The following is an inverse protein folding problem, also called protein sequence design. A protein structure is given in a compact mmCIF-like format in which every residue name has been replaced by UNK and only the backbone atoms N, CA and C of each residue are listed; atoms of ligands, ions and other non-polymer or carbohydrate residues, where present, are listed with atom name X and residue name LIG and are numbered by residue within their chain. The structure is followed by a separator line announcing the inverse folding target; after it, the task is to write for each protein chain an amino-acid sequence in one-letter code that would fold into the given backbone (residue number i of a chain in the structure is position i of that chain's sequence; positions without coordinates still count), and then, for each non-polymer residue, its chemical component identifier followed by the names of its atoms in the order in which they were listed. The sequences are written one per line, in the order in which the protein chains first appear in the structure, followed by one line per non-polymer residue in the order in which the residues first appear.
data_IF_586386322650
#
_entry.id   IF_586386322650
#
_cell.length_a   1.000
_cell.length_b   1.000
_cell.length_c   1.000
_cell.angle_alpha   90.00
_cell.angle_beta   90.00
_cell.angle_gamma   90.00
#
_symmetry.space_group_name_H-M   'P 1'
#
loop_
_entity.id
_entity.type
_entity.pdbx_description
1 polymer ?
#
# COMPACT_ATOMS: atom_id res chain seq x y z
N UNK A 1 11.65 -2.36 -9.78
CA UNK A 1 12.43 -3.54 -8.78
C UNK A 1 10.64 -3.60 -7.77
N UNK A 2 10.42 -4.53 -6.98
CA UNK A 2 9.33 -4.72 -6.12
C UNK A 2 10.31 -5.74 -4.76
N UNK A 3 10.25 -4.94 -3.33
CA UNK A 3 11.09 -5.91 -2.33
C UNK A 3 9.71 -6.39 -0.80
N UNK A 4 9.92 -7.39 -0.56
CA UNK A 4 8.22 -7.17 0.41
C UNK A 4 9.24 -6.44 1.49
N UNK A 5 8.25 -5.48 2.12
CA UNK A 5 8.47 -4.96 3.65
C UNK A 5 7.90 -5.33 4.89
N UNK A 6 6.60 -6.02 4.29
CA UNK A 6 5.98 -6.95 5.71
C UNK A 6 4.39 -7.06 5.66
N UNK A 7 3.97 -7.74 6.24
CA UNK A 7 2.55 -8.65 6.04
C UNK A 7 1.80 -8.24 8.00
N UNK A 8 0.61 -8.44 7.50
CA UNK A 8 -0.66 -8.53 8.72
C UNK A 8 -2.04 -9.85 8.07
N UNK A 9 -1.51 -10.37 9.00
CA UNK A 9 -2.38 -11.44 9.05
C UNK A 9 -3.70 -10.76 10.12
N UNK A 10 -5.26 -10.72 9.90
CA UNK A 10 -6.13 -10.60 10.31
C UNK A 10 -7.11 -11.20 10.23
N UNK A 11 -7.51 -11.81 11.42
CA UNK A 11 -8.36 -13.35 11.46
C UNK A 11 -9.51 -13.09 11.50
N UNK A 12 -10.55 -13.96 11.29
CA UNK A 12 -12.21 -13.78 10.94
C UNK A 12 -12.63 -12.24 12.44
N UNK A 13 -12.44 -13.10 13.21
CA UNK A 13 -13.18 -13.28 14.08
C UNK A 13 -12.94 -11.00 15.01
N UNK A 14 -11.75 -10.83 14.35
CA UNK A 14 -11.77 -9.00 14.04
C UNK A 14 -12.22 -8.17 13.40
N UNK A 15 -13.11 -9.17 12.66
CA UNK A 15 -13.50 -8.56 10.86
C UNK A 15 -15.17 -9.08 11.51
N UNK A 16 -15.77 -8.85 12.31
CA UNK A 16 -17.20 -9.38 12.17
C UNK A 16 -18.02 -8.14 12.46
N UNK A 17 -17.47 -6.91 13.17
CA UNK A 17 -17.77 -5.96 13.28
C UNK A 17 -17.97 -5.33 11.26
N UNK A 18 -17.23 -5.42 10.62
CA UNK A 18 -17.07 -4.85 9.39
C UNK A 18 -17.64 -6.03 8.93
N UNK A 19 -18.84 -6.97 8.68
CA UNK A 19 -19.34 -8.01 8.08
C UNK A 19 -18.53 -8.88 7.20
N UNK A 20 -17.45 -9.34 7.42
CA UNK A 20 -16.28 -10.29 7.01
C UNK A 20 -16.41 -11.21 7.92
N UNK A 21 -16.24 -12.38 7.44
CA UNK A 21 -16.51 -13.70 8.46
C UNK A 21 -14.98 -14.19 7.53
N UNK A 22 -14.35 -14.02 7.13
CA UNK A 22 -13.03 -14.63 6.59
C UNK A 22 -12.06 -14.08 6.73
N UNK A 23 -10.55 -14.71 6.96
CA UNK A 23 -9.60 -14.40 7.42
C UNK A 23 -9.18 -13.19 5.77
N UNK A 24 -8.10 -12.09 6.41
CA UNK A 24 -7.27 -11.20 5.75
C UNK A 24 -5.86 -11.17 6.11
N UNK A 25 -4.85 -11.57 4.53
CA UNK A 25 -3.78 -11.04 4.84
C UNK A 25 -3.40 -9.90 3.83
N UNK A 26 -2.91 -9.07 4.13
CA UNK A 26 -2.46 -7.59 3.62
C UNK A 26 -0.94 -8.02 3.75
N UNK A 27 0.11 -7.28 2.57
CA UNK A 27 1.32 -7.72 2.01
C UNK A 27 1.52 -5.99 1.40
N UNK A 28 2.54 -5.67 2.25
CA UNK A 28 3.20 -4.77 1.77
C UNK A 28 4.55 -4.37 1.20
N UNK A 29 4.73 -3.57 -0.14
CA UNK A 29 5.98 -3.84 -0.75
C UNK A 29 6.35 -2.77 -0.66
N UNK A 30 7.70 -2.41 -0.59
CA UNK A 30 8.95 -1.27 -1.67
C UNK A 30 8.50 -1.17 -3.10
N UNK A 31 8.61 -0.27 -3.80
CA UNK A 31 8.74 0.06 -5.29
C UNK A 31 9.59 0.66 -5.81
N UNK A 32 10.49 0.35 -6.89
CA UNK A 32 11.25 1.48 -7.41
C UNK A 32 10.66 1.55 -8.35
N UNK A 33 10.91 2.45 -9.37
CA UNK A 33 10.14 2.24 -10.71
C UNK A 33 11.11 3.23 -11.45
N UNK A 34 11.74 2.22 -11.86
CA UNK A 34 12.93 1.54 -12.88
C UNK A 34 12.88 2.63 -14.14
N UNK A 35 11.42 2.39 -14.86
CA UNK A 35 10.97 2.65 -15.60
C UNK A 35 11.30 3.86 -16.34
N UNK A 36 11.15 4.78 -15.15
CA UNK A 36 11.24 6.46 -15.34
C UNK A 36 11.77 7.03 -14.61
N UNK A 37 13.48 6.63 -14.04
CA UNK A 37 14.55 7.24 -13.40
C UNK A 37 15.61 7.64 -14.99
N UNK A 38 15.10 8.18 -15.69
CA UNK A 38 15.43 8.81 -16.81
C UNK A 38 14.61 9.94 -16.96
N UNK A 39 13.14 10.20 -16.32
CA UNK A 39 12.70 11.28 -16.08
C UNK A 39 12.70 12.18 -14.84
N UNK A 40 13.16 13.18 -14.86
CA UNK A 40 13.52 14.41 -13.88
C UNK A 40 12.49 14.34 -12.78
N UNK A 41 11.23 14.14 -13.82
CA UNK A 41 10.45 15.58 -12.96
C UNK A 41 9.36 14.17 -12.21
N UNK A 42 9.63 13.22 -12.09
CA UNK A 42 8.74 11.80 -10.99
C UNK A 42 9.65 11.49 -9.70
N UNK A 43 9.04 11.27 -8.81
CA UNK A 43 9.55 10.36 -7.66
C UNK A 43 9.77 9.11 -7.76
N UNK A 44 11.23 8.42 -7.38
CA UNK A 44 11.45 7.23 -7.87
C UNK A 44 10.70 5.98 -7.16
N UNK A 45 10.43 6.07 -5.85
CA UNK A 45 9.95 5.37 -4.89
C UNK A 45 7.73 5.36 -5.00
N UNK A 46 7.95 4.33 -4.82
CA UNK A 46 6.24 4.03 -4.90
C UNK A 46 5.77 2.74 -3.81
N UNK A 47 4.74 2.34 -3.73
CA UNK A 47 4.29 0.63 -2.63
C UNK A 47 3.27 0.28 -3.49
N UNK A 48 3.64 -1.04 -3.26
CA UNK A 48 2.03 -2.07 -3.39
C UNK A 48 1.46 -2.74 -2.03
N UNK A 49 0.37 -2.67 -2.50
CA UNK A 49 -0.16 -3.43 -1.02
C UNK A 49 -1.35 -4.37 -1.90
N UNK A 50 -0.66 -5.67 -1.65
CA UNK A 50 -1.46 -6.70 -1.58
C UNK A 50 -2.55 -7.30 -0.17
N UNK A 51 -4.15 -7.70 -0.94
CA UNK A 51 -5.15 -7.72 -0.09
C UNK A 51 -5.51 -9.32 -0.69
N UNK A 52 -5.41 -10.35 0.44
CA UNK A 52 -5.41 -11.77 0.15
C UNK A 52 -6.55 -11.70 1.39
N UNK A 53 -7.85 -12.11 0.34
CA UNK A 53 -9.09 -12.35 1.32
C UNK A 53 -9.22 -14.75 1.11
N UNK A 54 -9.20 -15.01 2.28
CA UNK A 54 -9.34 -16.41 2.57
C UNK A 54 -10.55 -17.01 2.32
N UNK A 55 -11.67 -16.63 1.48
CA UNK A 55 -13.05 -17.40 1.83
C UNK A 55 -13.21 -18.98 1.55
N UNK A 56 -14.14 -19.64 1.81
CA UNK A 56 -14.09 -20.67 2.26
C UNK A 56 -14.22 -21.60 0.68
N UNK A 57 -13.89 -20.93 -0.27
CA UNK A 57 -14.23 -22.15 -1.80
C UNK A 57 -13.65 -21.18 -2.11
N UNK A 58 -12.89 -19.68 -2.59
CA UNK A 58 -11.91 -19.16 -3.31
C UNK A 58 -10.90 -18.52 -2.87
N UNK A 59 -9.78 -17.83 -3.02
CA UNK A 59 -9.22 -17.14 -2.75
C UNK A 59 -9.14 -15.32 -3.86
N UNK A 60 -9.63 -14.75 -3.37
CA UNK A 60 -9.84 -13.43 -3.48
C UNK A 60 -8.36 -12.32 -3.37
N UNK A 61 -8.21 -11.64 -4.75
CA UNK A 61 -6.74 -11.12 -4.66
C UNK A 61 -7.17 -9.81 -4.97
N UNK A 62 -6.45 -8.46 -4.05
CA UNK A 62 -6.69 -7.34 -4.82
C UNK A 62 -5.77 -6.64 -4.83
N UNK A 63 -5.45 -5.95 -5.72
CA UNK A 63 -3.71 -5.44 -5.58
C UNK A 63 -3.44 -4.05 -6.11
N UNK A 64 -3.01 -3.19 -5.50
CA UNK A 64 -2.76 -1.24 -5.77
C UNK A 64 -1.78 -1.01 -5.63
N UNK A 65 -0.94 -0.64 -7.09
CA UNK A 65 0.39 0.11 -7.19
C UNK A 65 0.25 1.42 -7.37
N UNK A 66 1.05 2.40 -6.21
CA UNK A 66 1.22 3.63 -6.31
C UNK A 66 2.28 4.17 -6.62
N UNK A 67 2.71 4.32 -7.80
CA UNK A 67 3.88 4.39 -7.66
C UNK A 67 3.83 6.35 -7.69
N UNK A 68 5.31 6.60 -8.02
CA UNK A 68 6.01 8.43 -7.48
C UNK A 68 5.50 9.03 -6.39
N UNK A 69 5.74 8.16 -4.64
CA UNK A 69 4.97 8.64 -3.65
C UNK A 69 6.33 9.54 -3.15
N UNK A 70 7.72 9.37 -3.73
CA UNK A 70 8.61 9.88 -3.00
C UNK A 70 10.27 9.45 -3.33
N UNK A 71 10.90 10.55 -3.41
CA UNK A 71 12.04 10.50 -3.99
C UNK A 71 13.17 9.79 -2.58
N UNK A 72 12.54 9.84 -1.41
CA UNK A 72 13.13 9.16 0.34
C UNK A 72 13.34 7.91 0.17
N UNK A 73 13.43 7.08 0.43
CA UNK A 73 13.53 5.86 0.72
C UNK A 73 13.19 5.84 2.31
N UNK A 74 13.79 6.41 3.00
CA UNK A 74 13.10 6.49 4.70
C UNK A 74 12.27 6.90 4.86
N UNK A 75 10.86 8.03 3.95
CA UNK A 75 10.17 8.57 3.37
C UNK A 75 9.17 7.46 3.22
N UNK A 76 9.57 6.38 2.14
CA UNK A 76 9.07 5.11 1.56
C UNK A 76 8.51 3.87 2.44
N UNK A 77 9.96 4.26 3.60
CA UNK A 77 9.61 2.78 4.75
C UNK A 77 8.52 3.75 6.06
N UNK A 78 8.94 5.00 5.88
CA UNK A 78 7.85 5.56 6.94
C UNK A 78 6.45 5.51 6.31
N UNK A 79 6.10 5.73 5.41
CA UNK A 79 4.64 5.40 4.91
C UNK A 79 4.24 3.88 5.29
N UNK A 80 5.14 2.82 4.75
CA UNK A 80 4.60 1.37 4.80
C UNK A 80 5.18 0.73 6.21
N UNK A 81 4.75 1.68 6.77
CA UNK A 81 4.84 1.48 8.27
C UNK A 81 3.95 1.45 8.81
N UNK A 82 3.11 2.96 8.49
CA UNK A 82 1.99 3.06 9.16
C UNK A 82 0.77 2.84 8.00
N UNK A 83 1.18 1.92 7.11
CA UNK A 83 0.12 1.44 5.96
C UNK A 83 0.02 0.07 6.66
N UNK A 84 0.94 -0.71 7.12
CA UNK A 84 1.13 -2.06 8.04
C UNK A 84 0.56 -1.88 9.66
N UNK A 85 0.91 -0.91 10.29
CA UNK A 85 0.39 -0.62 11.46
C UNK A 85 -0.89 -0.47 11.49
N UNK A 86 -1.81 0.33 10.47
CA UNK A 86 -3.19 0.47 10.42
C UNK A 86 -3.64 -0.05 9.48
N UNK A 87 -3.11 -1.50 9.32
CA UNK A 87 -4.21 -2.08 8.54
C UNK A 87 -4.59 -1.81 7.20
N UNK A 88 -3.81 -1.04 6.29
CA UNK A 88 -4.44 -0.10 5.22
C UNK A 88 -4.22 -1.46 3.87
N UNK A 89 -5.56 -0.98 3.34
CA UNK A 89 -5.98 -2.13 2.54
C UNK A 89 -5.67 -1.20 0.85
N UNK A 90 -6.10 -2.05 -0.30
CA UNK A 90 -5.86 -1.14 -1.34
C UNK A 90 -6.69 -0.01 -1.99
N UNK A 91 -7.67 -0.10 -1.22
CA UNK A 91 -9.53 0.68 -1.39
C UNK A 91 -8.82 2.16 -0.76
N UNK A 92 -8.22 2.15 0.61
CA UNK A 92 -8.20 3.59 1.37
C UNK A 92 -7.07 3.67 1.06
N UNK A 93 -5.98 3.15 0.57
CA UNK A 93 -4.20 3.59 0.36
C UNK A 93 -4.47 4.64 -0.07
N UNK A 94 -4.84 5.48 -0.73
CA UNK A 94 -4.53 7.28 -1.45
C UNK A 94 -5.04 7.99 -0.58
N UNK A 95 -6.43 7.94 0.11
CA UNK A 95 -6.57 8.72 1.17
C UNK A 95 -5.70 8.51 2.76
N UNK A 96 -5.36 7.52 2.87
CA UNK A 96 -4.56 7.73 3.94
C UNK A 96 -3.04 8.33 3.66
N UNK A 97 -2.29 8.24 1.96
CA UNK A 97 -1.65 9.07 1.60
C UNK A 97 -1.90 10.93 1.67
N UNK A 98 -3.08 11.25 1.33
CA UNK A 98 -3.56 12.16 1.31
C UNK A 98 -3.78 12.97 3.02
N UNK A 99 -3.77 11.91 3.68
CA UNK A 99 -4.02 12.38 5.15
C UNK A 99 -2.46 12.52 5.71
N UNK A 100 -1.84 11.92 5.27
CA UNK A 100 0.05 12.03 5.44
C UNK A 100 0.24 12.83 5.66
N UNK A 101 -0.05 13.74 4.08
CA UNK A 101 0.63 14.61 3.44
C UNK A 101 -0.28 16.08 3.65
N UNK A 102 -1.06 15.98 4.08
CA UNK A 102 -2.08 17.34 4.52
C UNK A 102 -2.82 17.43 3.12
N UNK A 103 -2.68 16.86 2.00
CA UNK A 103 -3.79 17.61 1.01
C UNK A 103 -3.45 16.34 -0.03
N UNK A 104 -4.44 16.46 -0.97
CA UNK A 104 -5.14 15.09 -1.68
C UNK A 104 -4.06 14.36 -2.45
N UNK A 105 -3.67 12.94 -2.38
CA UNK A 105 -2.55 12.71 -3.27
C UNK A 105 -3.27 13.23 -4.88
N UNK A 106 -1.48 13.31 -5.51
CA UNK A 106 -1.51 13.53 -6.85
C UNK A 106 -0.11 12.86 -7.20
N UNK A 107 -0.27 11.70 -8.02
CA UNK A 107 1.37 11.08 -8.35
C UNK A 107 2.25 12.34 -9.44
N UNK A 108 1.76 13.79 -9.48
CA UNK A 108 2.19 14.31 -10.69
C UNK A 108 3.03 15.98 -9.77
N UNK A 109 2.84 15.68 -8.56
CA UNK A 109 3.53 17.24 -8.02
C UNK A 109 4.57 16.97 -7.13
N UNK A 110 5.51 16.77 -7.59
CA UNK A 110 6.82 17.14 -6.76
C UNK A 110 7.56 18.10 -7.58
N UNK A 111 7.41 19.26 -7.70
CA UNK A 111 7.50 20.25 -8.58
C UNK A 111 9.27 20.68 -8.19
#
# INVERSE_FOLDING_TARGET
MRTFFGSTFIEKDKLEEAEIYHPIKLEYYKEINEDDIQKIDKAKYGITIVKTEYKENNLEVETKNIKYITNDEKEEDRILSIFKENKVTPINSEEVISDIWGHPFSPINFI
#
